data_IF_214753739103
#
_entry.id   IF_214753739103
#
_cell.length_a   1.000
_cell.length_b   1.000
_cell.length_c   1.000
_cell.angle_alpha   90.00
_cell.angle_beta   90.00
_cell.angle_gamma   90.00
#
_symmetry.space_group_name_H-M   'P 1'
#
loop_
_entity.id
_entity.type
_entity.pdbx_description
1 polymer ?
#
# COMPACT_ATOMS: atom_id res chain seq x y z
N UNK A 1 -42.70 -62.97 20.43
CA UNK A 1 -42.54 -61.75 19.46
C UNK A 1 -41.18 -60.85 19.36
N UNK A 2 -40.41 -61.16 18.18
CA UNK A 2 -39.11 -60.68 18.06
C UNK A 2 -39.17 -58.51 18.72
N UNK A 3 -38.12 -58.27 19.36
CA UNK A 3 -37.54 -57.14 19.80
C UNK A 3 -36.23 -56.76 18.42
N UNK A 4 -36.65 -56.35 17.54
CA UNK A 4 -35.07 -55.95 17.12
C UNK A 4 -34.54 -55.03 16.86
N UNK A 5 -33.34 -55.17 17.48
CA UNK A 5 -32.32 -53.99 18.07
C UNK A 5 -31.63 -53.48 16.62
N UNK A 6 -32.39 -52.20 16.80
CA UNK A 6 -32.04 -51.12 15.73
C UNK A 6 -30.24 -49.96 16.30
N UNK A 7 -29.33 -50.69 15.70
CA UNK A 7 -28.26 -49.95 15.81
C UNK A 7 -28.27 -48.58 14.75
N UNK A 8 -27.93 -47.84 15.20
CA UNK A 8 -27.58 -46.37 14.41
C UNK A 8 -26.20 -46.09 14.08
N UNK A 9 -25.67 -46.58 13.13
CA UNK A 9 -24.69 -46.10 13.18
C UNK A 9 -23.94 -44.03 13.28
N UNK A 10 -23.71 -43.55 14.01
CA UNK A 10 -23.02 -42.55 13.91
C UNK A 10 -22.48 -42.10 12.86
N UNK A 11 -22.23 -41.47 11.78
CA UNK A 11 -21.32 -40.99 10.83
C UNK A 11 -21.08 -39.93 10.84
N UNK A 12 -20.10 -39.86 11.75
CA UNK A 12 -19.43 -38.56 12.30
C UNK A 12 -18.43 -38.51 10.43
N UNK A 13 -19.42 -37.40 9.92
CA UNK A 13 -19.27 -36.00 8.83
C UNK A 13 -17.65 -35.51 9.05
N UNK A 14 -16.63 -35.68 8.63
CA UNK A 14 -15.48 -35.13 8.90
C UNK A 14 -15.72 -34.26 7.75
N UNK A 15 -16.14 -32.73 7.74
CA UNK A 15 -16.18 -31.48 7.36
C UNK A 15 -14.36 -31.26 7.00
N UNK A 16 -14.13 -32.00 6.37
CA UNK A 16 -13.06 -30.72 5.62
C UNK A 16 -13.72 -29.22 5.34
N UNK A 17 -13.21 -28.58 6.09
CA UNK A 17 -12.90 -27.19 5.60
C UNK A 17 -12.53 -26.94 4.69
N UNK A 18 -13.19 -26.95 3.61
CA UNK A 18 -12.41 -26.39 2.12
C UNK A 18 -11.65 -25.05 1.98
N UNK A 19 -10.76 -24.31 2.57
CA UNK A 19 -10.13 -23.37 2.34
C UNK A 19 -10.55 -22.55 1.30
N UNK A 20 -11.05 -21.80 1.42
CA UNK A 20 -11.16 -20.91 -0.01
C UNK A 20 -10.36 -20.53 -0.65
N UNK A 21 -9.77 -20.67 -1.67
CA UNK A 21 -8.45 -20.35 -2.37
C UNK A 21 -9.12 -18.76 -2.95
N UNK A 22 -8.86 -17.77 -1.81
CA UNK A 22 -9.01 -16.10 -2.27
C UNK A 22 -8.38 -16.36 -3.46
N UNK A 23 -8.64 -15.41 -4.38
CA UNK A 23 -8.31 -15.19 -5.35
C UNK A 23 -7.00 -14.16 -4.87
N UNK A 24 -5.54 -14.30 -5.93
CA UNK A 24 -5.00 -13.09 -5.50
C UNK A 24 -4.98 -12.13 -5.91
N UNK A 25 -4.52 -10.67 -5.46
CA UNK A 25 -4.68 -9.64 -6.50
C UNK A 25 -3.88 -10.03 -7.85
N UNK A 26 -4.71 -9.33 -8.25
CA UNK A 26 -4.35 -9.74 -9.75
C UNK A 26 -2.96 -9.42 -10.32
N UNK A 27 -1.88 -9.97 -10.37
CA UNK A 27 -0.85 -9.62 -10.37
C UNK A 27 -0.24 -10.65 -11.80
N UNK A 28 0.15 -9.89 -12.93
CA UNK A 28 -0.10 -10.28 -14.52
C UNK A 28 1.21 -9.99 -14.43
N UNK A 29 1.82 -10.86 -15.61
CA UNK A 29 3.27 -10.82 -16.34
C UNK A 29 4.50 -10.75 -14.89
N UNK A 30 3.93 -11.68 -13.75
CA UNK A 30 5.01 -11.83 -13.32
C UNK A 30 5.74 -13.11 -12.79
N UNK A 31 6.87 -13.57 -12.84
CA UNK A 31 7.04 -14.92 -12.20
C UNK A 31 7.02 -15.31 -10.65
N UNK A 32 6.80 -16.37 -10.15
CA UNK A 32 6.50 -16.59 -8.52
C UNK A 32 6.76 -15.98 -7.76
N UNK A 33 8.49 -15.29 -7.50
CA UNK A 33 8.97 -14.96 -6.72
C UNK A 33 8.35 -13.41 -6.74
N UNK A 34 7.92 -12.82 -8.24
CA UNK A 34 8.04 -11.66 -8.27
C UNK A 34 6.93 -11.18 -7.60
N UNK A 35 5.85 -12.41 -8.08
CA UNK A 35 4.37 -12.19 -7.88
C UNK A 35 3.90 -12.46 -5.89
N UNK A 36 4.69 -12.84 -5.05
CA UNK A 36 4.78 -13.23 -3.63
C UNK A 36 5.44 -11.67 -3.21
N UNK A 37 6.76 -11.21 -3.94
CA UNK A 37 7.07 -10.12 -3.21
C UNK A 37 5.88 -8.90 -3.62
N UNK A 38 5.42 -8.81 -4.75
CA UNK A 38 4.94 -7.61 -5.02
C UNK A 38 3.10 -7.86 -3.78
N UNK A 39 2.99 -8.83 -3.93
CA UNK A 39 1.24 -9.32 -3.01
C UNK A 39 1.93 -8.65 -1.73
N UNK A 40 3.01 -9.35 -1.35
CA UNK A 40 3.53 -8.99 0.39
C UNK A 40 3.65 -7.47 -0.06
N UNK A 41 4.04 -6.81 -0.81
CA UNK A 41 4.28 -4.98 -0.64
C UNK A 41 3.19 -4.67 -0.81
N UNK A 42 2.15 -4.78 -1.86
CA UNK A 42 0.54 -4.30 -1.56
C UNK A 42 -0.19 -4.21 -0.27
N UNK A 43 0.27 -5.38 0.19
CA UNK A 43 -0.93 -5.84 1.39
C UNK A 43 0.16 -5.06 2.54
N UNK A 44 1.38 -5.01 2.44
CA UNK A 44 1.76 -4.16 3.42
C UNK A 44 1.36 -2.83 3.48
N UNK A 45 1.89 -2.28 2.14
CA UNK A 45 1.32 -0.76 1.74
C UNK A 45 0.16 -0.25 2.34
N UNK A 46 -1.21 -1.26 2.39
CA UNK A 46 -2.80 -1.33 2.81
C UNK A 46 -2.64 -0.78 4.05
N UNK A 47 -1.95 -1.76 4.66
CA UNK A 47 -1.84 -1.88 6.31
C UNK A 47 -1.31 -0.19 6.56
N UNK A 48 -0.06 0.21 5.52
CA UNK A 48 0.70 1.21 6.52
C UNK A 48 -0.27 2.20 5.89
N UNK A 49 -1.78 2.14 5.39
CA UNK A 49 -2.29 3.14 4.66
C UNK A 49 -3.68 3.10 5.91
N UNK A 50 -4.13 2.15 5.87
CA UNK A 50 -5.01 2.11 6.97
C UNK A 50 -4.44 2.46 8.84
N UNK A 51 -3.11 2.61 9.21
CA UNK A 51 -2.89 2.84 9.93
C UNK A 51 -2.72 4.32 10.35
N UNK A 52 -1.84 4.90 8.76
CA UNK A 52 -1.69 6.49 8.77
C UNK A 52 -3.26 7.06 8.76
N UNK A 53 -4.34 6.58 8.04
CA UNK A 53 -5.39 7.13 7.79
C UNK A 53 -6.22 7.18 9.28
N UNK A 54 -6.34 6.16 10.12
CA UNK A 54 -7.13 6.05 11.45
C UNK A 54 -5.99 6.46 12.12
N UNK A 55 -4.90 7.38 11.95
CA UNK A 55 -4.11 7.94 12.79
C UNK A 55 -4.56 9.65 13.02
N UNK A 56 -4.84 9.99 11.42
CA UNK A 56 -5.42 11.46 11.38
C UNK A 56 -6.95 11.55 11.89
N UNK A 57 -7.95 10.30 11.66
CA UNK A 57 -9.12 10.23 12.13
C UNK A 57 -9.09 10.26 13.28
N UNK A 58 -7.91 9.83 14.35
CA UNK A 58 -7.72 10.22 15.87
C UNK A 58 -6.96 11.57 16.13
N UNK A 59 -6.30 12.27 15.40
CA UNK A 59 -6.08 13.27 15.43
C UNK A 59 -4.23 12.92 16.49
N UNK A 60 -3.67 11.85 15.96
CA UNK A 60 -2.58 11.79 17.38
C UNK A 60 -1.37 12.08 16.46
N UNK A 61 -1.60 12.43 14.82
CA UNK A 61 -0.50 12.75 14.17
C UNK A 61 -0.06 14.24 13.20
N UNK A 62 -0.34 14.88 14.23
CA UNK A 62 -0.94 16.50 13.69
C UNK A 62 0.41 17.18 13.41
N UNK A 63 1.85 16.76 14.52
CA UNK A 63 2.96 17.43 13.33
C UNK A 63 3.55 16.59 12.32
N UNK A 64 3.35 15.64 12.51
CA UNK A 64 4.00 14.28 11.46
C UNK A 64 3.12 14.92 9.86
N UNK A 65 1.89 15.14 9.99
CA UNK A 65 0.95 15.45 9.13
C UNK A 65 1.20 16.65 8.36
N UNK A 66 1.67 17.93 9.03
CA UNK A 66 1.89 19.22 9.01
C UNK A 66 3.96 18.91 8.01
N UNK A 67 4.11 17.77 9.11
CA UNK A 67 5.54 17.79 8.23
C UNK A 67 5.31 17.57 7.04
N UNK A 68 4.91 16.73 6.60
CA UNK A 68 4.52 16.27 5.05
C UNK A 68 3.97 16.91 3.93
N UNK A 69 2.82 17.24 4.69
CA UNK A 69 1.64 17.86 3.78
C UNK A 69 2.05 19.66 4.27
N UNK A 70 2.40 20.40 5.09
CA UNK A 70 2.37 21.81 5.18
C UNK A 70 0.89 22.64 5.97
N UNK A 71 0.23 21.89 6.11
CA UNK A 71 -1.51 22.23 6.67
C UNK A 71 -1.56 21.42 7.39
N UNK A 72 -2.52 21.64 8.73
CA UNK A 72 -3.64 21.09 9.51
C UNK A 72 -5.00 21.33 9.35
N UNK A 73 -5.00 21.97 8.23
CA UNK A 73 -6.91 21.84 8.02
C UNK A 73 -7.17 20.59 8.19
N UNK A 74 -8.44 21.10 8.58
CA UNK A 74 -9.83 19.69 8.42
C UNK A 74 -10.19 18.99 7.05
N UNK A 75 -10.12 19.97 5.84
CA UNK A 75 -10.23 19.49 4.40
C UNK A 75 -9.31 18.90 3.94
N UNK A 76 -8.13 19.61 4.11
CA UNK A 76 -6.38 18.34 3.87
C UNK A 76 -6.26 17.09 4.53
N UNK A 77 -6.57 17.65 6.21
CA UNK A 77 -6.91 15.88 6.87
C UNK A 77 -7.76 15.12 6.45
N UNK A 78 -8.53 15.50 5.74
CA UNK A 78 -9.11 14.55 5.59
C UNK A 78 -9.61 13.70 4.18
N UNK A 79 -9.20 15.01 3.39
CA UNK A 79 -8.93 14.03 2.45
C UNK A 79 -7.51 13.21 2.19
N UNK A 80 -6.89 13.47 2.30
CA UNK A 80 -6.00 12.75 2.81
C UNK A 80 -5.94 11.27 3.48
N UNK A 81 -7.08 11.39 4.37
CA UNK A 81 -7.26 10.15 4.95
C UNK A 81 -7.89 9.44 4.37
N UNK A 82 -9.05 9.71 3.25
CA UNK A 82 -10.06 9.24 2.30
C UNK A 82 -9.50 8.31 1.30
N UNK A 83 -8.19 8.87 0.85
CA UNK A 83 -7.42 8.54 0.00
C UNK A 83 -6.49 7.67 0.69
N UNK A 84 -6.02 7.23 1.93
CA UNK A 84 -5.33 6.45 2.44
C UNK A 84 -6.37 4.94 2.74
N UNK A 85 -7.71 5.39 3.05
CA UNK A 85 -8.52 4.48 3.34
C UNK A 85 -8.93 3.58 1.93
N UNK A 86 -9.44 4.59 1.16
CA UNK A 86 -9.30 4.14 -0.49
C UNK A 86 -7.86 2.93 -0.64
N UNK A 87 -6.85 3.13 -0.67
CA UNK A 87 -5.55 2.65 -0.68
C UNK A 87 -5.66 1.34 0.15
N UNK A 88 -6.21 1.76 1.37
CA UNK A 88 -6.14 0.20 2.45
C UNK A 88 -7.35 -0.30 1.80
N UNK A 89 -8.32 -0.31 1.40
CA UNK A 89 -9.53 -0.69 1.09
C UNK A 89 -9.05 -1.74 -0.03
N UNK A 90 -8.30 -0.84 -1.38
CA UNK A 90 -7.79 -1.81 -2.60
C UNK A 90 -7.19 -2.53 -2.22
N UNK A 91 -5.83 -2.44 -1.47
CA UNK A 91 -5.16 -3.51 -0.97
C UNK A 91 -5.60 -4.96 -0.05
N UNK A 92 -6.92 -4.55 0.52
CA UNK A 92 -7.34 -5.59 1.41
C UNK A 92 -7.92 -6.57 0.46
N UNK A 93 -8.40 -6.65 -1.40
CA UNK A 93 -9.40 -6.75 -2.06
C UNK A 93 -8.82 -8.42 -2.38
N UNK A 94 -7.56 -8.73 -2.21
CA UNK A 94 -7.03 -9.86 -3.26
C UNK A 94 -7.32 -10.48 -4.12
N UNK A 95 -7.07 -9.44 -5.05
CA UNK A 95 -7.82 -10.22 -6.46
C UNK A 95 -9.24 -9.60 -6.90
N UNK A 96 -10.29 -9.05 -5.85
CA UNK A 96 -11.34 -8.57 -6.31
C UNK A 96 -11.16 -7.23 -6.02
N UNK A 97 -10.31 -6.31 -6.46
CA UNK A 97 -10.08 -5.38 -6.57
C UNK A 97 -10.28 -4.13 -7.66
N UNK A 98 -9.84 -2.89 -7.63
CA UNK A 98 -10.09 -1.84 -8.94
C UNK A 98 -8.67 -2.05 -9.82
N UNK A 99 -7.63 -2.24 -8.82
CA UNK A 99 -5.99 -2.05 -9.83
C UNK A 99 -5.73 -3.27 -10.09
N UNK A 100 -5.18 -3.21 -11.25
CA UNK A 100 -4.27 -4.28 -11.95
C UNK A 100 -2.77 -4.25 -11.58
N UNK A 101 -2.02 -4.98 -11.46
CA UNK A 101 -0.63 -4.72 -10.75
C UNK A 101 0.14 -6.12 -12.18
N UNK A 102 1.05 -5.54 -12.73
CA UNK A 102 1.97 -5.76 -13.56
C UNK A 102 3.57 -5.54 -12.85
N UNK A 103 4.18 -6.83 -12.93
CA UNK A 103 5.18 -7.25 -12.39
C UNK A 103 6.89 -6.60 -13.31
N UNK A 104 5.78 -6.42 -15.08
CA UNK A 104 6.79 -5.82 -15.69
C UNK A 104 6.50 -3.94 -16.32
N UNK A 105 6.59 -3.47 -16.79
CA UNK A 105 7.12 -1.89 -16.93
C UNK A 105 6.19 -1.54 -18.07
N UNK A 106 5.13 -2.73 -18.83
CA UNK A 106 4.47 -2.89 -20.14
C UNK A 106 5.35 -2.23 -21.33
N UNK A 107 4.46 -0.95 -21.02
CA UNK A 107 4.31 -0.18 -22.64
C UNK A 107 5.45 1.18 -21.80
N UNK A 108 5.94 1.05 -20.93
CA UNK A 108 6.96 1.80 -20.59
C UNK A 108 8.07 2.06 -20.10
N UNK A 109 8.75 3.22 -20.54
CA UNK A 109 10.28 2.94 -20.12
C UNK A 109 10.85 3.40 -18.96
N UNK A 110 10.98 2.83 -18.09
CA UNK A 110 11.97 2.70 -16.52
C UNK A 110 12.91 3.71 -16.92
N UNK A 111 12.75 4.61 -16.23
CA UNK A 111 13.86 5.89 -16.56
C UNK A 111 14.89 5.40 -14.97
N UNK A 112 16.27 5.68 -15.73
CA UNK A 112 17.28 5.99 -14.63
C UNK A 112 18.47 6.84 -14.70
N UNK A 113 18.90 7.30 -13.49
CA UNK A 113 19.64 8.28 -13.47
C UNK A 113 19.81 9.42 -12.21
N UNK A 114 19.35 10.20 -12.15
CA UNK A 114 19.18 11.23 -11.06
C UNK A 114 18.26 10.69 -10.03
N UNK A 115 17.34 9.90 -10.43
CA UNK A 115 16.46 9.24 -9.79
C UNK A 115 16.15 7.86 -10.56
N UNK A 116 15.76 6.64 -9.89
CA UNK A 116 15.47 5.22 -10.27
C UNK A 116 14.17 4.65 -10.11
N UNK A 117 13.51 5.02 -11.39
CA UNK A 117 12.07 4.83 -11.20
C UNK A 117 11.59 3.14 -11.38
N UNK A 118 10.93 2.93 -9.94
CA UNK A 118 10.57 1.32 -9.55
C UNK A 118 8.93 1.44 -10.36
N UNK A 119 8.18 2.23 -10.63
CA UNK A 119 6.68 1.77 -11.11
C UNK A 119 6.12 2.82 -11.74
N UNK A 120 5.12 2.54 -12.06
CA UNK A 120 4.39 3.74 -13.16
C UNK A 120 3.13 3.42 -12.47
N UNK A 121 1.91 4.14 -12.21
CA UNK A 121 0.61 3.89 -12.71
C UNK A 121 -0.22 4.46 -12.73
N UNK A 122 -1.60 4.16 -13.37
CA UNK A 122 -2.43 4.65 -14.22
C UNK A 122 -4.02 4.85 -13.77
N UNK A 123 -4.68 5.64 -14.11
CA UNK A 123 -6.24 5.21 -13.41
C UNK A 123 -7.33 5.99 -14.74
N UNK A 124 -8.41 5.58 -15.16
CA UNK A 124 -9.56 6.20 -15.53
C UNK A 124 -10.32 6.55 -14.98
N UNK A 125 -10.26 6.76 -13.60
CA UNK A 125 -10.89 7.46 -12.81
C UNK A 125 -11.87 6.03 -11.79
N UNK A 126 -11.83 4.90 -12.22
CA UNK A 126 -13.19 3.64 -12.35
C UNK A 126 -12.00 2.69 -11.72
N UNK A 127 -11.31 2.56 -12.32
CA UNK A 127 -9.92 1.11 -12.80
C UNK A 127 -8.65 1.89 -12.47
N UNK A 128 -7.62 1.45 -11.99
CA UNK A 128 -6.15 1.80 -12.04
C UNK A 128 -5.46 0.52 -12.93
N UNK A 129 -4.07 0.71 -13.33
CA UNK A 129 -3.35 -0.25 -12.86
C UNK A 129 -1.64 0.26 -12.50
N UNK A 130 -0.87 -0.84 -12.23
CA UNK A 130 0.44 -0.53 -11.94
C UNK A 130 1.32 -1.79 -12.34
N UNK A 131 2.40 -0.98 -12.80
CA UNK A 131 3.78 -1.83 -13.88
C UNK A 131 4.65 -1.30 -13.16
N UNK A 132 5.86 -2.17 -12.67
CA UNK A 132 6.56 -2.23 -12.16
C UNK A 132 7.75 -2.06 -12.63
N UNK A 133 9.02 -1.54 -12.33
CA UNK A 133 10.51 -1.56 -12.96
C UNK A 133 11.33 -2.42 -12.45
N UNK A 134 11.92 -2.98 -13.07
CA UNK A 134 13.03 -4.33 -12.34
C UNK A 134 13.63 -3.94 -11.26
N UNK A 135 14.18 -2.23 -11.19
CA UNK A 135 14.62 -1.80 -9.59
C UNK A 135 13.75 -1.91 -8.58
N UNK A 136 12.35 -2.35 -8.90
CA UNK A 136 11.23 -2.70 -7.63
C UNK A 136 11.52 -3.36 -7.01
N UNK A 137 12.11 -5.15 -8.10
CA UNK A 137 12.33 -5.48 -6.91
C UNK A 137 14.00 -5.88 -6.38
N UNK A 138 14.88 -4.68 -6.30
CA UNK A 138 15.98 -4.64 -5.63
C UNK A 138 15.85 -3.94 -4.81
N UNK A 139 14.74 -3.57 -4.00
CA UNK A 139 14.76 -2.46 -2.97
C UNK A 139 14.17 -3.50 -2.02
N UNK A 140 14.71 -2.41 -0.36
CA UNK A 140 14.09 -4.36 0.23
C UNK A 140 12.82 -4.28 0.30
N UNK A 141 12.25 -5.46 0.81
CA UNK A 141 10.95 -5.60 1.13
C UNK A 141 10.29 -4.16 2.41
N UNK A 142 11.41 -4.28 3.40
CA UNK A 142 10.46 -3.61 4.36
C UNK A 142 12.13 -2.62 5.22
N UNK A 143 12.07 -1.72 5.21
CA UNK A 143 12.94 -0.73 5.69
C UNK A 143 12.90 -0.08 6.87
N UNK A 144 13.19 0.12 7.97
CA UNK A 144 13.14 1.12 9.08
C UNK A 144 13.71 2.33 9.27
N UNK A 145 14.82 2.45 7.96
CA UNK A 145 15.20 3.77 7.64
C UNK A 145 14.32 4.63 7.34
N UNK A 146 13.54 5.64 7.59
CA UNK A 146 12.36 6.27 7.10
C UNK A 146 12.87 7.39 5.69
N UNK A 147 13.79 7.47 5.76
CA UNK A 147 14.63 7.88 4.07
C UNK A 147 14.77 7.27 3.21
N UNK A 148 14.86 5.84 3.21
CA UNK A 148 15.13 4.96 2.21
C UNK A 148 13.64 4.57 1.67
N UNK A 149 13.89 4.36 0.47
CA UNK A 149 12.63 3.80 -0.61
C UNK A 149 12.73 1.98 -0.28
N UNK A 150 11.70 1.66 0.15
CA UNK A 150 10.95 -0.02 0.09
C UNK A 150 10.06 -0.07 -0.98
N UNK A 151 9.94 -1.39 -0.88
CA UNK A 151 8.50 -2.41 -2.02
C UNK A 151 7.14 -1.43 -1.25
N UNK A 152 6.90 -1.95 0.38
CA UNK A 152 5.89 -1.44 0.42
C UNK A 152 5.66 0.44 0.22
N UNK A 153 6.82 1.06 0.43
CA UNK A 153 6.63 2.48 0.07
C UNK A 153 6.41 2.72 -1.32
N UNK A 154 6.88 2.62 -2.04
CA UNK A 154 7.14 2.28 -3.42
C UNK A 154 5.61 1.94 -4.22
N UNK A 155 4.73 0.81 -3.45
CA UNK A 155 3.59 0.24 -3.96
C UNK A 155 2.50 1.07 -3.32
N UNK A 156 3.22 2.28 -2.01
CA UNK A 156 2.01 2.79 -1.86
C UNK A 156 2.01 3.89 -2.77
N UNK A 157 3.39 4.59 -3.52
CA UNK A 157 2.80 5.82 -4.09
C UNK A 157 2.34 5.43 -5.25
N UNK A 158 2.92 4.27 -6.17
CA UNK A 158 1.60 3.93 -7.33
C UNK A 158 0.57 3.97 -6.90
N UNK A 159 -0.12 3.17 -5.69
CA UNK A 159 -1.58 2.85 -5.42
C UNK A 159 -1.97 4.46 -5.07
N UNK A 160 -0.93 5.59 -4.45
CA UNK A 160 -1.89 6.95 -4.72
C UNK A 160 -2.36 7.37 -6.07
N UNK A 161 -1.34 7.07 -6.74
CA UNK A 161 -2.40 7.55 -8.59
C UNK A 161 -2.89 7.20 -9.02
N UNK A 162 -3.71 5.78 -8.44
CA UNK A 162 -4.70 4.86 -8.78
C UNK A 162 -6.08 5.90 -8.14
N UNK A 163 -5.65 6.19 -6.88
CA UNK A 163 -6.59 7.17 -6.32
C UNK A 163 -6.63 8.64 -6.42
N UNK A 164 -6.23 9.27 -7.55
CA UNK A 164 -6.06 10.34 -8.55
C UNK A 164 -5.52 11.70 -7.39
N UNK A 165 -4.13 10.68 -6.71
CA UNK A 165 -3.39 11.80 -6.66
C UNK A 165 -2.13 11.74 -7.74
N UNK A 166 -2.43 13.28 -9.00
CA UNK A 166 -2.13 12.86 -10.11
C UNK A 166 -1.27 14.26 -10.15
N UNK A 167 -0.71 15.11 -9.02
CA UNK A 167 0.05 16.34 -9.52
C UNK A 167 1.69 16.00 -10.12
N UNK A 168 2.00 17.76 -9.48
CA UNK A 168 3.92 17.21 -9.93
C UNK A 168 4.59 16.42 -8.90
N UNK A 169 5.30 15.32 -9.88
CA UNK A 169 6.12 14.63 -9.28
C UNK A 169 7.12 14.92 -8.56
N UNK A 170 7.37 14.51 -6.99
CA UNK A 170 8.53 15.29 -6.79
C UNK A 170 9.42 14.14 -5.60
N UNK A 171 10.44 13.52 -5.85
CA UNK A 171 10.65 12.26 -5.50
C UNK A 171 12.04 12.61 -4.52
N UNK A 172 11.98 11.56 -3.47
CA UNK A 172 12.71 11.15 -2.45
C UNK A 172 12.48 11.78 -0.97
N UNK A 173 13.01 11.78 0.07
CA UNK A 173 12.56 11.94 1.92
C UNK A 173 13.34 13.71 1.03
N UNK A 174 14.25 13.85 0.97
CA UNK A 174 14.50 15.47 1.63
C UNK A 174 13.66 16.62 0.55
N UNK A 175 12.99 16.19 -0.67
CA UNK A 175 12.48 16.85 -1.27
C UNK A 175 11.14 16.97 -0.90
N UNK A 176 10.53 16.23 -0.64
CA UNK A 176 9.25 16.04 -0.63
C UNK A 176 8.98 16.88 1.02
N UNK A 177 9.90 16.87 1.84
CA UNK A 177 10.04 17.93 3.05
C UNK A 177 10.06 19.54 2.95
N UNK A 178 10.67 19.78 1.28
CA UNK A 178 10.45 20.85 0.87
C UNK A 178 9.53 21.75 0.46
N UNK A 179 8.70 20.40 0.08
CA UNK A 179 7.42 21.00 -0.34
C UNK A 179 6.32 22.11 -0.04
N UNK A 180 5.56 23.20 -0.55
CA UNK A 180 4.54 23.98 -0.13
C UNK A 180 3.29 22.91 -0.17
N UNK A 181 2.14 22.96 0.82
CA UNK A 181 1.03 22.56 1.14
C UNK A 181 0.14 21.85 -0.13
N UNK A 182 -0.18 22.86 -1.34
CA UNK A 182 -0.46 22.81 -2.04
C UNK A 182 0.01 21.39 -3.36
N UNK A 183 1.79 21.39 -3.35
CA UNK A 183 2.19 20.50 -3.94
C UNK A 183 2.12 19.08 -3.13
N UNK A 184 2.03 19.47 -1.97
CA UNK A 184 2.54 18.28 -1.32
C UNK A 184 1.09 17.39 -1.03
N UNK A 185 -0.39 17.76 -1.24
CA UNK A 185 -1.14 17.19 -1.43
C UNK A 185 -1.67 16.57 -2.39
N UNK A 186 -0.82 16.83 -3.58
CA UNK A 186 -0.63 16.37 -4.85
C UNK A 186 0.33 15.15 -4.99
N UNK A 187 1.15 14.96 -4.44
CA UNK A 187 2.39 14.62 -4.85
C UNK A 187 2.40 13.20 -3.78
N UNK A 188 2.09 12.27 -4.62
CA UNK A 188 2.18 10.74 -4.06
C UNK A 188 2.96 10.33 -3.10
N UNK A 189 4.59 10.42 -3.30
CA UNK A 189 5.68 10.62 -2.37
C UNK A 189 5.07 11.48 -0.92
N UNK A 190 4.84 11.92 -1.15
CA UNK A 190 4.37 12.88 -0.07
C UNK A 190 2.98 11.69 1.28
N UNK A 191 2.32 10.69 0.65
CA UNK A 191 1.36 9.89 1.04
C UNK A 191 2.68 8.61 1.83
N UNK A 192 3.38 8.21 0.66
CA UNK A 192 4.18 7.33 0.94
C UNK A 192 5.19 7.17 1.98
N UNK A 193 5.89 8.05 2.85
CA UNK A 193 6.69 8.53 3.41
C UNK A 193 5.91 9.34 4.77
N UNK A 194 5.05 9.61 4.71
CA UNK A 194 4.15 10.26 6.00
C UNK A 194 3.28 8.78 6.16
N UNK A 195 2.94 8.14 5.56
CA UNK A 195 2.51 6.64 5.89
C UNK A 195 3.57 5.63 6.16
N UNK A 196 5.16 5.67 5.72
CA UNK A 196 6.06 5.05 6.54
C UNK A 196 6.28 4.83 7.88
N UNK A 197 7.04 6.98 7.91
CA UNK A 197 7.28 7.19 9.23
C UNK A 197 6.04 7.14 10.03
N UNK A 198 4.97 7.05 9.96
CA UNK A 198 3.89 6.32 11.36
C UNK A 198 3.94 5.43 11.43
N UNK A 199 4.11 4.41 10.79
CA UNK A 199 4.12 2.87 10.91
C UNK A 199 5.66 2.64 11.80
N UNK A 200 6.58 3.42 11.43
CA UNK A 200 8.14 3.20 11.73
C UNK A 200 8.02 3.67 13.23
N UNK A 201 7.01 5.23 13.50
CA UNK A 201 7.14 5.53 14.62
C UNK A 201 6.71 4.62 15.73
N UNK A 202 5.27 4.10 15.43
CA UNK A 202 4.63 3.09 16.45
C UNK A 202 5.54 2.50 16.92
N UNK A 203 6.26 2.05 16.13
CA UNK A 203 7.11 0.21 16.50
C UNK A 203 8.24 0.87 17.12
N UNK A 204 8.81 1.74 16.80
CA UNK A 204 10.22 1.87 17.30
C UNK A 204 10.38 3.07 18.34
N UNK A 205 8.86 3.43 18.84
CA UNK A 205 8.62 4.60 20.16
C UNK A 205 8.90 6.47 19.97
N UNK A 206 8.59 6.79 20.76
CA UNK A 206 8.64 8.36 20.14
C UNK A 206 10.40 8.81 19.68
N UNK A 207 10.74 8.14 19.84
CA UNK A 207 12.56 8.29 20.61
C UNK A 207 13.63 8.84 19.37
N UNK A 208 13.20 8.65 18.04
CA UNK A 208 14.41 8.48 17.07
C UNK A 208 14.26 9.61 15.78
N UNK A 209 13.69 10.69 16.51
CA UNK A 209 13.73 11.86 15.41
C UNK A 209 14.51 12.89 15.50
N UNK A 210 15.74 12.51 15.65
CA UNK A 210 17.65 13.62 15.51
C UNK A 210 18.65 12.54 15.67
N UNK A 211 18.46 11.88 14.58
CA UNK A 211 19.68 11.40 14.28
C UNK A 211 19.87 10.71 12.78
#
# INVERSE_FOLDING_TARGET
MHLNNLLLPLTLANLATASTLKQRAVFVKCDNSESEMAQAAVTSAGEMAAKAAASIRANNVTLLFQTFFKTTDSTSTNHVAEILEEIAQEASQQGSGLVTYSCQPDSITCQSGSFTQTGYASTDGYRGQVSTCPAYFQLPQVSDDCSVLDQRTSSLHELCHTKGVLGYEVYGHSNVLGLDSQTALKNAESYAFFSKFRVIWVRLGKFRWYR
#
